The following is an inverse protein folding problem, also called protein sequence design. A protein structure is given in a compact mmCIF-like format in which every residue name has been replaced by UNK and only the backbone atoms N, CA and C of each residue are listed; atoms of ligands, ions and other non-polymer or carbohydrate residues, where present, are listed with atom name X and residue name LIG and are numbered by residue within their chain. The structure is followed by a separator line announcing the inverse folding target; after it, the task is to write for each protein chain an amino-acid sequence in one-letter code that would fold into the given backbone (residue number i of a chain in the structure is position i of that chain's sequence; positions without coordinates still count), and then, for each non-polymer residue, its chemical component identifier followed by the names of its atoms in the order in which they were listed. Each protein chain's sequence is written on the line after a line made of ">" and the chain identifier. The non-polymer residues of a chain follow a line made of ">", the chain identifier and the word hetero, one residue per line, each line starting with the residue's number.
data_IF_781073257006
#
_entry.id   IF_781073257006
#
_cell.length_a   1.000
_cell.length_b   1.000
_cell.length_c   1.000
_cell.angle_alpha   90.00
_cell.angle_beta   90.00
_cell.angle_gamma   90.00
#
_symmetry.space_group_name_H-M   'P 1'
#
loop_
_entity.id
_entity.type
_entity.pdbx_description
1 polymer ?
#
# COMPACT_ATOMS: atom_id res chain seq x y z
N UNK A 1 -25.82 67.77 35.77
CA UNK A 1 -24.36 67.30 35.72
C UNK A 1 -24.03 66.13 34.48
N UNK A 2 -22.26 66.96 34.02
CA UNK A 2 -22.41 66.21 32.91
C UNK A 2 -21.03 65.14 32.79
N UNK A 3 -21.58 64.02 31.99
CA UNK A 3 -21.01 62.92 32.09
C UNK A 3 -20.30 62.86 30.93
N UNK A 4 -18.89 63.16 30.95
CA UNK A 4 -17.77 62.78 30.22
C UNK A 4 -17.72 61.72 29.23
N UNK A 5 -17.72 61.67 27.83
CA UNK A 5 -17.24 60.30 27.03
C UNK A 5 -15.98 59.94 27.21
N UNK A 6 -15.26 59.23 27.22
CA UNK A 6 -13.85 59.00 26.96
C UNK A 6 -13.88 57.73 26.15
N UNK A 7 -13.54 57.86 25.13
CA UNK A 7 -13.06 56.26 24.05
C UNK A 7 -11.78 57.04 23.78
N UNK A 8 -10.64 55.73 24.56
CA UNK A 8 -9.67 55.55 23.87
C UNK A 8 -9.47 54.21 23.44
N UNK A 9 -8.18 53.85 22.32
CA UNK A 9 -8.54 53.05 21.36
C UNK A 9 -7.55 51.72 21.61
N UNK A 10 -7.72 50.66 20.95
CA UNK A 10 -7.54 49.52 20.80
C UNK A 10 -5.67 49.33 20.41
N UNK A 11 -5.30 48.25 20.67
CA UNK A 11 -4.33 47.81 20.44
C UNK A 11 -4.55 46.17 20.47
N UNK A 12 -4.95 45.15 19.85
CA UNK A 12 -4.77 43.83 19.98
C UNK A 12 -3.74 43.39 19.42
N UNK A 13 -2.92 42.67 19.74
CA UNK A 13 -1.60 42.66 19.22
C UNK A 13 -2.24 40.98 19.08
N UNK A 14 -2.14 40.65 18.01
CA UNK A 14 -2.48 38.96 17.29
C UNK A 14 -1.07 38.51 17.71
N UNK A 15 -0.63 37.70 18.54
CA UNK A 15 0.88 37.20 18.20
C UNK A 15 -0.09 35.78 17.56
N UNK A 16 0.05 35.82 15.93
CA UNK A 16 0.28 34.40 15.55
C UNK A 16 0.97 33.84 15.56
N UNK A 17 1.27 32.67 16.62
CA UNK A 17 1.95 31.22 16.55
C UNK A 17 1.57 30.66 15.10
N UNK A 18 2.36 30.81 14.37
CA UNK A 18 2.71 29.97 13.30
C UNK A 18 3.17 28.55 14.11
N UNK A 19 1.86 27.53 14.42
CA UNK A 19 1.98 26.16 14.85
C UNK A 19 3.43 26.11 13.67
N UNK A 20 4.15 25.44 13.93
CA UNK A 20 4.94 24.60 13.54
C UNK A 20 3.99 22.88 12.93
N UNK A 21 3.57 22.93 11.39
CA UNK A 21 3.22 21.90 10.89
C UNK A 21 4.22 20.34 10.95
N UNK A 22 3.98 20.36 11.76
CA UNK A 22 4.91 18.91 12.02
C UNK A 22 3.94 17.80 11.10
N UNK A 23 4.59 18.05 9.79
CA UNK A 23 4.21 16.95 8.83
C UNK A 23 4.91 15.71 9.14
N UNK A 24 4.25 14.97 9.86
CA UNK A 24 4.28 13.47 10.71
C UNK A 24 3.61 12.25 9.76
N UNK A 25 3.50 12.69 8.71
CA UNK A 25 2.94 11.58 7.42
C UNK A 25 4.47 10.58 7.26
N UNK A 26 5.72 10.12 8.20
CA UNK A 26 7.04 9.57 8.36
C UNK A 26 6.25 8.87 9.36
N UNK A 27 5.77 7.20 9.10
CA UNK A 27 6.25 6.58 9.87
C UNK A 27 7.33 6.77 11.04
N UNK A 28 6.86 6.87 12.06
CA UNK A 28 7.94 7.06 13.36
C UNK A 28 8.69 5.43 13.20
N UNK A 29 9.95 5.63 12.19
CA UNK A 29 10.64 4.71 12.08
C UNK A 29 11.16 4.07 13.21
N UNK A 30 11.62 4.42 14.57
CA UNK A 30 11.61 4.19 15.84
C UNK A 30 10.60 3.06 16.22
N UNK A 31 9.44 2.56 15.67
CA UNK A 31 8.54 1.78 16.15
C UNK A 31 8.34 0.36 15.24
N UNK A 32 9.32 0.33 14.40
CA UNK A 32 9.51 -0.24 13.72
C UNK A 32 10.65 -1.59 13.96
N UNK A 33 10.57 -2.44 14.26
CA UNK A 33 11.51 -3.34 15.00
C UNK A 33 11.92 -4.07 13.62
N UNK A 34 10.97 -4.36 12.89
CA UNK A 34 11.41 -5.66 11.74
C UNK A 34 11.11 -4.85 10.18
N UNK A 35 11.13 -4.88 9.52
CA UNK A 35 10.74 -5.02 7.96
C UNK A 35 10.59 -6.46 7.33
N UNK A 36 9.40 -7.12 7.12
CA UNK A 36 9.20 -7.76 5.76
C UNK A 36 9.06 -7.62 5.05
N UNK A 37 10.01 -8.02 3.74
CA UNK A 37 10.04 -7.84 2.46
C UNK A 37 9.07 -8.35 1.35
N UNK A 38 8.73 -8.38 0.57
CA UNK A 38 7.95 -9.64 -0.11
C UNK A 38 8.41 -10.59 -0.66
N UNK A 39 7.48 -12.17 -0.13
CA UNK A 39 8.40 -13.08 -0.94
C UNK A 39 7.98 -13.83 -2.01
N UNK A 40 7.17 -13.13 -2.67
CA UNK A 40 6.97 -13.10 -4.00
C UNK A 40 6.31 -11.72 -4.97
N UNK A 41 6.68 -11.67 -6.15
CA UNK A 41 5.58 -10.72 -6.37
C UNK A 41 4.94 -11.33 -7.99
N UNK A 42 3.52 -11.21 -8.45
CA UNK A 42 3.12 -12.00 -9.20
C UNK A 42 2.01 -10.55 -10.04
N UNK A 43 2.26 -10.47 -11.70
CA UNK A 43 1.69 -9.62 -12.13
C UNK A 43 0.31 -11.04 -12.86
N UNK A 44 -1.19 -10.07 -12.55
CA UNK A 44 -1.98 -10.79 -13.21
C UNK A 44 -2.44 -9.93 -13.95
N UNK A 45 -2.87 -10.80 -15.71
CA UNK A 45 -3.88 -10.12 -16.73
C UNK A 45 -5.00 -10.67 -16.49
N UNK A 46 -5.80 -9.14 -16.18
CA UNK A 46 -7.48 -9.66 -16.25
C UNK A 46 -8.28 -10.11 -16.94
N UNK A 47 -7.62 -10.30 -18.42
CA UNK A 47 -8.68 -10.61 -19.37
C UNK A 47 -7.97 -12.45 -19.40
N UNK A 48 -6.94 -12.54 -19.56
CA UNK A 48 -6.27 -13.56 -20.06
C UNK A 48 -6.17 -15.00 -18.77
N UNK A 49 -6.13 -14.00 -17.81
CA UNK A 49 -5.51 -14.87 -15.98
C UNK A 49 -4.57 -15.47 -15.92
N UNK A 50 -3.53 -14.72 -16.96
CA UNK A 50 -2.14 -15.06 -16.89
C UNK A 50 -1.49 -14.37 -15.67
N UNK A 51 -0.61 -15.43 -15.29
CA UNK A 51 0.25 -14.84 -13.92
C UNK A 51 2.09 -14.82 -14.31
N UNK A 52 2.61 -13.73 -14.20
CA UNK A 52 3.81 -13.66 -14.39
C UNK A 52 4.57 -13.70 -13.25
N UNK A 53 5.44 -14.43 -12.66
CA UNK A 53 6.23 -14.08 -11.22
C UNK A 53 7.70 -13.21 -11.37
N UNK A 54 7.79 -12.49 -10.44
CA UNK A 54 9.15 -11.20 -10.52
C UNK A 54 9.37 -11.13 -11.63
N UNK A 55 8.13 -10.01 -12.58
CA UNK A 55 8.11 -9.42 -13.63
C UNK A 55 9.42 -7.99 -13.19
N UNK A 56 10.04 -8.40 -13.26
CA UNK A 56 11.50 -7.00 -13.14
C UNK A 56 11.12 -6.16 -13.89
N UNK A 57 11.29 -4.86 -13.38
CA UNK A 57 11.18 -3.96 -14.62
C UNK A 57 9.75 -3.72 -15.38
N UNK A 58 8.66 -4.37 -14.83
CA UNK A 58 7.88 -3.87 -16.06
C UNK A 58 6.76 -3.34 -15.20
N UNK A 59 5.12 -2.80 -15.48
CA UNK A 59 4.61 -2.20 -15.22
C UNK A 59 3.77 -2.99 -14.72
N UNK A 60 3.51 -2.86 -13.38
CA UNK A 60 2.80 -4.16 -12.17
C UNK A 60 1.71 -4.00 -12.41
N UNK A 61 0.74 -3.05 -12.06
CA UNK A 61 -0.82 -2.37 -12.58
C UNK A 61 -1.08 -1.91 -13.49
N UNK A 62 -1.86 -1.97 -13.93
CA UNK A 62 -2.13 -1.62 -14.99
C UNK A 62 -3.86 -1.37 -15.24
N UNK A 63 -4.22 0.15 -15.62
CA UNK A 63 -5.93 0.05 -15.70
C UNK A 63 -6.41 1.20 -16.75
N UNK A 64 -6.62 0.78 -17.48
CA UNK A 64 -6.56 1.93 -19.12
C UNK A 64 -7.59 1.76 -19.79
N UNK A 65 -9.12 0.54 -19.69
CA UNK A 65 -9.79 0.70 -19.93
C UNK A 65 -9.95 -0.70 -21.56
N UNK A 66 -8.48 -1.13 -21.91
CA UNK A 66 -8.52 -2.01 -22.81
C UNK A 66 -8.13 -3.07 -22.24
N UNK A 67 -9.05 -4.06 -21.71
CA UNK A 67 -9.36 -5.05 -20.69
C UNK A 67 -7.83 -6.09 -21.26
N UNK A 68 -6.90 -6.41 -22.48
CA UNK A 68 -6.10 -7.09 -22.84
C UNK A 68 -5.02 -6.41 -22.12
N UNK A 69 -4.90 -5.55 -21.59
CA UNK A 69 -3.47 -4.66 -21.30
C UNK A 69 -3.48 -4.67 -19.83
N UNK A 70 -4.88 -5.00 -19.07
CA UNK A 70 -5.24 -4.48 -17.71
C UNK A 70 -4.61 -5.70 -16.69
N UNK A 71 -3.93 -5.06 -15.88
CA UNK A 71 -3.08 -5.80 -15.11
C UNK A 71 -3.50 -5.41 -13.52
N UNK A 72 -3.22 -6.43 -12.66
CA UNK A 72 -2.86 -5.95 -11.06
C UNK A 72 -1.80 -7.20 -10.64
N UNK A 73 -1.35 -6.42 -9.50
CA UNK A 73 -0.30 -7.75 -9.05
C UNK A 73 -0.94 -8.27 -7.12
N UNK A 74 -0.23 -8.87 -7.16
CA UNK A 74 -0.32 -9.70 -5.78
C UNK A 74 0.75 -9.87 -5.49
N UNK A 75 1.07 -9.70 -4.14
CA UNK A 75 2.16 -9.72 -3.25
C UNK A 75 2.25 -10.61 -1.93
N UNK A 76 3.02 -11.48 -2.25
CA UNK A 76 3.19 -12.57 -1.13
C UNK A 76 4.25 -11.83 0.20
N UNK A 77 3.88 -12.31 1.54
CA UNK A 77 5.01 -11.90 2.85
C UNK A 77 4.73 -13.32 3.89
N UNK A 78 5.69 -13.92 3.99
CA UNK A 78 5.99 -15.12 5.00
C UNK A 78 6.19 -14.40 6.27
N UNK A 79 5.44 -14.38 6.99
CA UNK A 79 5.21 -14.15 8.73
C UNK A 79 5.33 -15.34 9.60
N UNK A 80 7.37 -15.65 10.04
CA UNK A 80 7.48 -16.19 10.64
C UNK A 80 6.90 -16.40 12.02
N UNK A 81 7.41 -16.95 12.78
CA UNK A 81 7.06 -17.29 14.23
C UNK A 81 6.69 -16.79 15.13
N UNK A 82 8.14 -15.74 15.28
CA UNK A 82 9.25 -14.56 15.90
C UNK A 82 7.60 -13.39 15.72
N UNK A 83 7.17 -13.62 14.96
CA UNK A 83 6.26 -12.03 14.85
C UNK A 83 4.71 -12.24 15.70
N UNK A 84 4.63 -13.72 16.69
CA UNK A 84 3.91 -13.81 17.31
C UNK A 84 3.16 -12.67 18.13
N UNK A 85 1.98 -12.51 18.29
CA UNK A 85 1.62 -11.63 19.35
C UNK A 85 2.31 -10.01 18.95
N UNK A 86 2.74 -9.93 17.81
CA UNK A 86 2.92 -8.47 17.77
C UNK A 86 2.03 -8.10 16.34
N UNK A 87 2.27 -6.55 16.24
CA UNK A 87 1.45 -5.88 15.14
C UNK A 87 2.18 -5.54 14.11
N UNK A 88 1.27 -6.06 12.75
CA UNK A 88 2.00 -5.90 11.55
C UNK A 88 1.17 -5.29 10.52
N UNK A 89 1.78 -3.62 10.00
CA UNK A 89 1.63 -2.37 9.57
C UNK A 89 1.89 -2.52 8.12
N UNK A 90 0.68 -2.91 6.81
CA UNK A 90 1.15 -2.90 5.55
C UNK A 90 1.52 -1.04 4.81
N UNK A 91 2.89 -1.32 5.02
CA UNK A 91 3.62 -0.03 3.84
C UNK A 91 3.75 -0.39 3.09
N UNK A 92 3.39 0.92 2.09
CA UNK A 92 3.83 1.10 0.41
C UNK A 92 4.52 2.09 0.34
N UNK A 93 6.29 2.19 -0.67
CA UNK A 93 6.75 3.35 -0.60
C UNK A 93 6.99 3.16 -2.22
N UNK A 94 6.69 4.42 -3.00
CA UNK A 94 7.69 4.67 -4.06
C UNK A 94 8.80 5.84 -4.09
N UNK A 95 9.85 5.36 -5.20
CA UNK A 95 10.78 6.66 -5.24
C UNK A 95 10.51 6.96 -6.48
N UNK A 96 11.10 7.78 -6.75
CA UNK A 96 11.75 8.90 -7.90
C UNK A 96 11.84 8.10 -9.13
N UNK A 97 12.32 7.14 -9.08
CA UNK A 97 12.53 6.01 -10.50
C UNK A 97 11.32 4.96 -10.89
N UNK A 98 10.12 5.07 -9.52
CA UNK A 98 9.91 4.20 -10.09
C UNK A 98 7.96 4.69 -11.11
N UNK A 99 7.28 3.90 -10.96
CA UNK A 99 6.15 4.71 -11.84
C UNK A 99 4.82 5.01 -11.42
N UNK A 100 4.15 5.94 -11.34
CA UNK A 100 2.74 6.00 -10.42
C UNK A 100 2.19 6.65 -11.56
N UNK A 101 1.00 6.99 -12.08
CA UNK A 101 0.40 7.76 -13.28
C UNK A 101 -1.25 7.72 -13.40
N UNK A 102 -2.12 8.55 -13.43
CA UNK A 102 -3.34 8.51 -13.97
C UNK A 102 -3.67 9.31 -12.21
N UNK A 103 -5.22 8.78 -11.59
CA UNK A 103 -5.51 8.64 -10.31
C UNK A 103 -4.42 8.51 -9.46
N UNK A 104 -3.56 7.19 -9.77
CA UNK A 104 -2.61 6.62 -8.84
C UNK A 104 -3.44 6.26 -7.16
N UNK A 105 -4.67 5.79 -7.56
CA UNK A 105 -5.19 5.06 -6.51
C UNK A 105 -5.89 3.68 -6.55
N UNK A 106 -4.93 2.98 -5.72
CA UNK A 106 -5.24 1.35 -5.54
C UNK A 106 -6.48 1.01 -4.52
N UNK A 107 -7.17 0.23 -5.00
CA UNK A 107 -7.91 -0.97 -4.32
C UNK A 107 -6.83 -2.23 -3.99
N UNK A 108 -6.90 -2.40 -2.53
CA UNK A 108 -6.30 -3.64 -1.24
C UNK A 108 -7.40 -4.42 -1.26
N UNK A 109 -6.53 -5.95 -1.59
CA UNK A 109 -7.91 -6.71 -1.40
C UNK A 109 -6.27 -7.81 -0.78
N UNK A 110 -7.03 -8.64 0.31
CA UNK A 110 -6.44 -9.33 0.83
C UNK A 110 -6.28 -10.79 -0.52
N UNK A 111 -5.80 -11.39 -0.09
CA UNK A 111 -5.49 -13.07 -1.21
C UNK A 111 -5.60 -14.23 -0.42
N UNK A 112 -6.52 -15.34 -0.14
CA UNK A 112 -6.41 -16.33 0.43
C UNK A 112 -5.45 -17.52 -0.34
N UNK A 113 -4.80 -18.34 0.20
CA UNK A 113 -4.03 -19.50 0.18
C UNK A 113 -2.94 -18.84 -0.98
N UNK A 114 -2.07 -17.95 -0.45
CA UNK A 114 -0.84 -17.67 -1.83
C UNK A 114 -0.07 -18.58 -2.08
N UNK A 115 0.52 -18.74 -3.42
CA UNK A 115 1.16 -20.03 -3.23
C UNK A 115 2.30 -20.16 -2.54
N UNK A 116 2.09 -21.35 -1.72
CA UNK A 116 3.46 -21.80 -0.74
C UNK A 116 4.83 -21.97 -1.23
N UNK A 117 5.01 -20.86 -0.92
CA UNK A 117 6.79 -20.90 -1.05
C UNK A 117 7.38 -20.10 -1.66
N UNK A 118 8.92 -19.86 -2.40
CA UNK A 118 9.36 -18.68 -3.08
C UNK A 118 9.86 -20.01 -4.77
N UNK A 119 8.31 -21.13 -5.04
CA UNK A 119 8.45 -22.40 -5.87
C UNK A 119 7.27 -22.57 -6.43
N UNK A 120 6.49 -21.28 -7.04
CA UNK A 120 5.14 -21.54 -8.40
C UNK A 120 7.03 -21.51 -9.67
N UNK A 121 7.40 -22.69 -9.22
CA UNK A 121 8.67 -22.96 -9.95
C UNK A 121 8.52 -22.76 -11.79
N UNK A 122 7.30 -23.48 -11.70
CA UNK A 122 6.35 -23.18 -13.54
C UNK A 122 5.97 -21.81 -13.33
N UNK A 123 5.66 -21.72 -14.87
CA UNK A 123 4.43 -20.57 -15.27
C UNK A 123 3.34 -21.55 -15.57
N UNK A 124 3.54 -23.26 -15.40
CA UNK A 124 2.27 -23.66 -14.99
C UNK A 124 1.89 -23.91 -14.10
N UNK A 125 2.20 -23.68 -12.87
CA UNK A 125 2.09 -24.08 -11.40
C UNK A 125 0.81 -22.43 -11.06
N UNK A 126 2.09 -21.32 -11.77
CA UNK A 126 1.10 -20.00 -11.10
C UNK A 126 0.08 -19.80 -11.89
N UNK A 127 -0.10 -20.58 -13.45
CA UNK A 127 -1.11 -20.27 -13.85
C UNK A 127 -2.90 -21.46 -13.69
N UNK A 128 -2.01 -22.53 -12.80
CA UNK A 128 -3.00 -23.02 -12.05
C UNK A 128 -3.80 -22.67 -10.97
N UNK A 129 -2.83 -21.94 -10.03
CA UNK A 129 -3.34 -20.55 -9.45
C UNK A 129 -4.39 -19.84 -9.51
N UNK A 130 -4.10 -18.75 -10.24
CA UNK A 130 -4.76 -17.66 -11.08
C UNK A 130 -6.19 -18.48 -11.42
N UNK A 131 -6.26 -19.77 -11.86
CA UNK A 131 -8.03 -20.26 -12.44
C UNK A 131 -8.66 -20.91 -11.62
N UNK A 132 -8.07 -20.57 -9.95
CA UNK A 132 -8.76 -21.26 -8.99
C UNK A 132 -9.15 -20.83 -7.72
N UNK A 133 -8.74 -19.13 -7.95
CA UNK A 133 -9.00 -18.33 -6.96
C UNK A 133 -9.05 -16.35 -6.92
N UNK A 134 -9.74 -15.36 -6.80
CA UNK A 134 -10.37 -14.73 -6.99
C UNK A 134 -10.19 -14.07 -5.57
N UNK A 135 -9.30 -12.37 -5.86
CA UNK A 135 -10.03 -11.33 -4.50
C UNK A 135 -10.40 -12.34 -3.67
N UNK A 136 -10.49 -11.86 -2.21
CA UNK A 136 -11.17 -12.08 -1.01
C UNK A 136 -11.81 -10.85 -0.84
N UNK A 137 -11.38 -10.32 0.41
CA UNK A 137 -11.86 -9.10 1.20
C UNK A 137 -11.20 -7.92 0.73
N UNK A 138 -12.14 -6.73 0.32
CA UNK A 138 -11.62 -5.50 -0.11
C UNK A 138 -11.12 -5.10 1.03
N UNK A 139 -10.26 -4.95 1.73
CA UNK A 139 -9.34 -3.88 2.87
C UNK A 139 -8.98 -2.40 2.84
N UNK A 140 -9.02 -1.81 1.67
CA UNK A 140 -9.22 -0.51 1.52
C UNK A 140 -8.52 -0.20 0.47
N UNK A 141 -8.46 1.46 0.53
CA UNK A 141 -7.83 1.90 -0.75
C UNK A 141 -6.76 3.08 -0.27
N UNK A 142 -5.44 2.72 -1.32
CA UNK A 142 -4.69 3.42 -1.13
C UNK A 142 -4.04 4.43 -2.49
N UNK A 143 -4.11 5.58 -1.94
CA UNK A 143 -3.12 6.61 -2.78
C UNK A 143 -1.63 6.55 -2.51
N UNK A 144 -0.58 6.12 -3.68
CA UNK A 144 0.59 6.02 -3.90
C UNK A 144 1.29 6.92 -4.49
N UNK A 145 1.68 8.06 -3.92
CA UNK A 145 2.71 9.10 -4.63
C UNK A 145 3.70 8.80 -5.26
N UNK A 146 4.34 9.10 -5.78
CA UNK A 146 6.07 9.17 -6.12
C UNK A 146 6.22 10.33 -6.25
N UNK A 147 7.43 10.28 -5.47
CA UNK A 147 8.38 9.81 -4.28
C UNK A 147 7.08 10.06 -3.62
N UNK A 148 7.05 9.39 -2.55
CA UNK A 148 6.62 8.75 -1.13
C UNK A 148 6.17 7.73 -0.32
N UNK A 149 5.61 7.31 0.56
CA UNK A 149 4.59 6.50 1.43
C UNK A 149 3.10 7.13 0.75
N UNK A 150 2.95 5.21 0.43
CA UNK A 150 0.69 5.68 0.27
C UNK A 150 0.19 6.05 1.34
N UNK A 151 -0.56 6.54 1.40
CA UNK A 151 -2.24 6.91 2.13
C UNK A 151 -3.40 6.01 1.98
N UNK A 152 -3.42 5.89 3.03
CA UNK A 152 -4.45 5.34 2.96
C UNK A 152 -5.94 6.36 3.16
N UNK A 153 -6.64 5.93 1.97
CA UNK A 153 -7.95 6.74 1.97
C UNK A 153 -8.80 6.49 2.47
N UNK A 154 -8.92 4.89 2.74
CA UNK A 154 -10.15 4.09 3.37
C UNK A 154 -9.61 2.81 3.86
N UNK A 155 -9.73 2.44 5.16
CA UNK A 155 -9.49 0.91 5.26
C UNK A 155 -10.36 0.29 6.12
N UNK A 156 -10.10 -1.21 5.85
CA UNK A 156 -11.12 -2.25 6.48
C UNK A 156 -10.91 -2.87 7.58
N UNK A 157 -11.74 -4.08 8.06
CA UNK A 157 -10.88 -4.93 9.04
C UNK A 157 -9.77 -4.96 10.14
N UNK A 158 -9.53 -3.70 10.28
CA UNK A 158 -8.16 -3.30 11.13
C UNK A 158 -7.02 -3.10 10.52
N UNK A 159 -6.89 -2.53 9.10
CA UNK A 159 -6.38 -2.34 7.88
C UNK A 159 -5.82 -0.94 8.28
N UNK A 160 -4.62 -0.28 8.26
CA UNK A 160 -3.26 -1.25 7.50
C UNK A 160 -2.76 -2.19 8.40
N UNK A 161 -2.89 -1.64 10.27
CA UNK A 161 -2.97 -2.31 11.19
C UNK A 161 -3.05 -3.33 11.68
N UNK A 162 -2.72 -4.71 11.70
CA UNK A 162 -3.25 -5.81 11.81
C UNK A 162 -2.30 -6.77 12.95
N UNK A 163 -3.21 -7.68 13.88
CA UNK A 163 -2.28 -8.11 14.69
C UNK A 163 -1.11 -9.61 13.21
N UNK A 164 -0.04 -9.34 13.61
CA UNK A 164 0.77 -10.07 12.28
C UNK A 164 0.40 -11.32 12.68
N UNK A 165 -0.33 -12.36 11.25
CA UNK A 165 -0.26 -13.57 10.97
C UNK A 165 0.79 -14.52 11.43
N UNK A 166 1.52 -14.56 12.71
CA UNK A 166 2.30 -15.23 12.20
C UNK A 166 2.58 -17.33 12.05
N UNK A 167 3.14 -17.60 11.50
CA UNK A 167 3.25 -19.02 11.04
C UNK A 167 2.85 -18.68 9.85
N UNK A 168 2.28 -18.03 9.04
CA UNK A 168 1.43 -17.48 7.82
C UNK A 168 1.81 -16.95 7.00
N UNK A 169 1.54 -17.57 5.82
CA UNK A 169 2.16 -16.90 4.09
C UNK A 169 0.35 -16.25 3.84
N UNK A 170 0.76 -14.65 3.47
CA UNK A 170 -0.37 -13.72 2.92
C UNK A 170 -0.16 -13.01 1.77
N UNK A 171 -1.17 -13.59 1.55
CA UNK A 171 -1.24 -12.40 -0.46
C UNK A 171 -1.89 -11.19 -0.27
N UNK A 172 -1.37 -9.87 -0.89
CA UNK A 172 -2.47 -9.06 -1.25
C UNK A 172 -2.06 -8.51 -2.57
N UNK A 173 -3.54 -8.66 -2.90
CA UNK A 173 -3.79 -7.68 -4.27
C UNK A 173 -4.07 -6.68 -4.15
N UNK A 174 -3.36 -5.69 -5.30
CA UNK A 174 -3.16 -4.27 -5.71
C UNK A 174 -3.99 -4.12 -6.68
N UNK A 175 -4.88 -3.41 -6.89
CA UNK A 175 -5.75 -2.72 -8.11
C UNK A 175 -6.05 -1.80 -8.42
N UNK A 176 -5.69 -1.38 -10.34
CA UNK A 176 -6.17 0.16 -10.27
C UNK A 176 -7.47 0.68 -10.41
N UNK A 177 -7.72 1.54 -9.70
CA UNK A 177 -9.13 2.44 -9.03
C UNK A 177 -9.38 3.57 -9.85
N UNK A 178 -10.35 3.68 -11.14
CA UNK A 178 -10.34 5.09 -12.05
C UNK A 178 -10.06 4.66 -13.45
N UNK A 179 -9.85 5.92 -13.83
CA UNK A 179 -9.15 5.32 -15.01
C UNK A 179 -7.71 6.23 -15.30
N UNK A 180 -6.85 5.42 -16.47
CA UNK A 180 -5.66 5.36 -16.69
C UNK A 180 -4.77 5.21 -15.54
N UNK A 181 -4.74 4.15 -14.75
CA UNK A 181 -3.65 4.06 -13.64
C UNK A 181 -2.52 2.93 -14.37
N UNK A 182 -1.21 3.85 -13.93
CA UNK A 182 -0.13 2.67 -14.58
C UNK A 182 0.58 2.58 -13.07
N UNK A 183 1.50 1.61 -12.11
CA UNK A 183 1.86 1.67 -11.15
C UNK A 183 2.99 0.41 -11.58
N UNK A 184 4.33 0.73 -11.13
CA UNK A 184 5.64 0.29 -10.78
C UNK A 184 6.17 0.30 -10.14
N UNK A 185 7.01 -0.72 -9.56
CA UNK A 185 7.91 -0.72 -8.56
C UNK A 185 9.39 -1.05 -9.01
N UNK A 186 10.40 -1.18 -7.87
CA UNK A 186 11.26 -1.82 -8.14
C UNK A 186 11.24 -3.56 -6.93
N UNK A 187 11.48 -4.68 -7.43
CA UNK A 187 10.56 -5.43 -6.63
C UNK A 187 11.80 -5.47 -5.41
N UNK A 188 11.71 -6.16 -4.34
CA UNK A 188 12.84 -6.58 -3.24
C UNK A 188 13.43 -5.19 -2.87
N UNK A 189 13.12 -4.07 -3.41
CA UNK A 189 13.70 -2.47 -3.31
C UNK A 189 12.57 -2.07 -2.85
N UNK A 190 11.65 -1.23 -3.33
CA UNK A 190 10.39 -0.51 -3.22
C UNK A 190 8.99 -1.40 -3.21
N UNK A 191 7.71 -0.70 -3.09
CA UNK A 191 6.63 -1.32 -3.14
C UNK A 191 6.20 -1.72 -1.89
N UNK A 192 5.49 -2.46 -1.63
CA UNK A 192 4.62 -2.96 -0.65
C UNK A 192 5.25 -3.80 0.11
N UNK A 193 5.58 -3.80 1.52
CA UNK A 193 6.16 -3.79 2.80
C UNK A 193 5.33 -4.32 4.27
N UNK A 194 5.57 -5.21 5.25
CA UNK A 194 5.37 -4.90 6.07
C UNK A 194 6.50 -4.75 7.06
N UNK A 195 5.69 -3.49 7.96
CA UNK A 195 6.48 -2.99 9.28
C UNK A 195 5.99 -3.93 10.72
N UNK A 196 6.68 -4.70 11.40
CA UNK A 196 6.58 -5.24 12.76
C UNK A 196 6.95 -4.91 13.64
N UNK A 197 6.03 -4.64 14.55
CA UNK A 197 5.65 -3.43 15.98
C UNK A 197 5.63 -4.27 17.24
N UNK A 198 6.51 -4.81 17.89
CA UNK A 198 6.34 -5.19 19.24
C UNK A 198 7.01 -5.81 19.92
#
# INVERSE_FOLDING_TARGET
>A
MTMKVSALLASAAAVAFAAPTVDTHGIDARAVDTILYPAGTYRYWVQSGKIIWDPQDQLLIVKNGKAADETTTIVTFEFDESTRGKTCELLFELWDRDVSTGTKTLDVFTYSDPPMGPRASSAADAAKWASKKSRDNHVGRIRVPKPSNATWEQSYQGWPKIPCPAGQLVGVEYVGVGDQVQVRWDIGVTGPRFGVIG
#
